data_IF_338525758708
#
_entry.id   IF_338525758708
#
_cell.length_a   1.000
_cell.length_b   1.000
_cell.length_c   1.000
_cell.angle_alpha   90.00
_cell.angle_beta   90.00
_cell.angle_gamma   90.00
#
_symmetry.space_group_name_H-M   'P 1'
#
loop_
_entity.id
_entity.type
_entity.pdbx_description
1 polymer ?
#
# COMPACT_ATOMS: atom_id res chain seq x y z
N UNK A 1 -30.53 -23.90 22.53
CA UNK A 1 -29.32 -23.60 22.42
C UNK A 1 -29.17 -24.03 20.70
N UNK A 2 -29.04 -23.05 19.59
CA UNK A 2 -28.70 -23.49 18.59
C UNK A 2 -28.51 -22.33 17.68
N UNK A 3 -27.98 -21.30 17.78
CA UNK A 3 -27.62 -20.04 17.07
C UNK A 3 -26.28 -19.50 17.13
N UNK A 4 -25.15 -20.70 16.83
CA UNK A 4 -23.69 -19.83 16.38
C UNK A 4 -23.04 -20.74 14.86
N UNK A 5 -23.89 -21.67 14.49
CA UNK A 5 -22.84 -21.95 13.11
C UNK A 5 -23.59 -21.57 12.03
N UNK A 6 -24.32 -20.77 11.77
CA UNK A 6 -24.52 -20.19 10.24
C UNK A 6 -23.86 -19.06 9.97
N UNK A 7 -22.95 -18.38 10.52
CA UNK A 7 -22.13 -17.37 10.24
C UNK A 7 -21.08 -17.95 9.98
N UNK A 8 -20.30 -19.02 10.71
CA UNK A 8 -18.93 -19.41 10.51
C UNK A 8 -18.89 -19.76 9.06
N UNK A 9 -19.61 -21.16 9.08
CA UNK A 9 -19.43 -21.62 7.49
C UNK A 9 -19.25 -20.50 6.03
N UNK A 10 -20.37 -19.45 6.36
CA UNK A 10 -20.21 -18.22 5.21
C UNK A 10 -19.20 -17.37 5.12
N UNK A 11 -18.69 -17.56 6.22
CA UNK A 11 -17.23 -16.53 6.20
C UNK A 11 -16.03 -17.33 5.13
N UNK A 12 -15.96 -18.92 5.26
CA UNK A 12 -15.37 -19.37 4.99
C UNK A 12 -15.24 -19.51 3.37
N UNK A 13 -17.09 -18.67 2.59
CA UNK A 13 -16.91 -18.81 1.38
C UNK A 13 -16.54 -18.12 0.32
N UNK A 14 -16.20 -16.33 1.23
CA UNK A 14 -15.30 -16.07 0.35
C UNK A 14 -14.08 -16.00 1.16
N UNK A 15 -13.47 -17.10 1.69
CA UNK A 15 -12.13 -17.16 1.80
C UNK A 15 -11.53 -18.48 1.42
N UNK A 16 -12.20 -19.11 0.18
CA UNK A 16 -11.35 -20.45 -0.40
C UNK A 16 -10.97 -20.00 -2.04
N UNK A 17 -11.33 -18.81 -2.25
CA UNK A 17 -11.32 -18.65 -3.58
C UNK A 17 -9.35 -17.84 -4.00
N UNK A 18 -8.84 -17.52 -3.10
CA UNK A 18 -7.45 -17.27 -2.96
C UNK A 18 -6.50 -18.62 -2.96
N UNK A 19 -6.49 -19.56 -3.92
CA UNK A 19 -5.24 -20.58 -4.38
C UNK A 19 -4.32 -19.70 -4.76
N UNK A 20 -3.24 -19.29 -4.09
CA UNK A 20 -1.77 -19.22 -4.39
C UNK A 20 -1.30 -17.42 -4.71
N UNK A 21 -2.22 -16.68 -4.57
CA UNK A 21 -1.91 -15.11 -4.70
C UNK A 21 -1.85 -14.05 -2.99
N UNK A 22 -1.49 -13.02 -2.99
CA UNK A 22 -1.48 -12.66 -1.94
C UNK A 22 -2.77 -11.90 -1.55
N UNK A 23 -2.89 -12.31 -0.23
CA UNK A 23 -4.10 -12.40 0.32
C UNK A 23 -4.86 -10.85 0.59
N UNK A 24 -4.52 -9.82 0.03
CA UNK A 24 -4.73 -8.52 0.21
C UNK A 24 -4.90 -7.23 -1.00
N UNK A 25 -5.99 -6.53 -0.93
CA UNK A 25 -6.35 -6.18 -2.34
C UNK A 25 -5.91 -4.37 -1.75
N UNK A 26 -5.92 -3.28 -2.82
CA UNK A 26 -5.59 -1.73 -2.50
C UNK A 26 -6.80 -1.19 -2.84
N UNK A 27 -7.15 0.17 -2.25
CA UNK A 27 -8.44 1.09 -2.33
C UNK A 27 -8.55 2.08 -1.91
N UNK A 28 -9.67 2.86 -1.91
CA UNK A 28 -9.49 4.32 -1.59
C UNK A 28 -11.14 4.72 -0.94
N UNK A 29 -10.58 5.40 -0.15
CA UNK A 29 -12.12 5.80 0.78
C UNK A 29 -12.90 7.12 0.26
N UNK A 30 -14.00 7.22 -0.02
CA UNK A 30 -14.63 8.59 -0.42
C UNK A 30 -15.51 9.48 0.95
N UNK A 31 -14.91 8.75 1.97
CA UNK A 31 -16.03 9.16 3.24
C UNK A 31 -16.82 8.57 3.46
N UNK A 32 -17.33 7.79 4.35
CA UNK A 32 -17.89 6.43 4.47
C UNK A 32 -18.65 5.59 3.84
N UNK A 33 -17.74 5.46 2.74
CA UNK A 33 -17.43 3.88 1.64
C UNK A 33 -15.94 3.79 1.06
N UNK A 34 -15.40 2.67 1.17
CA UNK A 34 -14.10 2.37 0.95
C UNK A 34 -14.22 1.40 -0.50
N UNK A 35 -13.72 1.73 -1.76
CA UNK A 35 -13.51 1.21 -2.95
C UNK A 35 -12.64 0.17 -3.18
N UNK A 36 -12.20 -0.99 -3.14
CA UNK A 36 -11.39 -1.76 -3.22
C UNK A 36 -11.21 -2.34 -4.21
N UNK A 37 -9.97 -2.48 -5.25
CA UNK A 37 -9.82 -3.47 -6.35
C UNK A 37 -9.27 -4.26 -6.05
N UNK A 38 -9.49 -5.45 -7.24
CA UNK A 38 -9.14 -6.34 -7.17
C UNK A 38 -8.70 -6.40 -8.51
N UNK A 39 -7.18 -7.06 -8.98
CA UNK A 39 -7.03 -7.27 -10.43
C UNK A 39 -6.59 -8.72 -10.38
N UNK A 40 -7.53 -9.57 -10.56
CA UNK A 40 -7.25 -11.03 -10.69
C UNK A 40 -8.40 -12.08 -11.62
N UNK A 41 -7.96 -12.27 -12.63
CA UNK A 41 -9.05 -13.07 -13.04
C UNK A 41 -9.96 -14.29 -12.59
N UNK A 42 -9.22 -15.06 -11.57
CA UNK A 42 -9.46 -16.02 -10.61
C UNK A 42 -10.72 -15.63 -9.73
N UNK A 43 -10.30 -14.59 -9.38
CA UNK A 43 -11.10 -13.74 -7.90
C UNK A 43 -12.27 -13.50 -8.49
N UNK A 44 -12.18 -12.68 -9.55
CA UNK A 44 -13.51 -12.17 -10.27
C UNK A 44 -14.36 -13.12 -10.42
N UNK A 45 -13.84 -14.48 -11.37
CA UNK A 45 -15.09 -15.74 -11.61
C UNK A 45 -15.26 -16.03 -10.30
N UNK A 46 -14.44 -16.66 -9.21
CA UNK A 46 -14.87 -16.92 -8.49
C UNK A 46 -15.41 -16.36 -6.79
N UNK A 47 -15.70 -14.82 -7.08
CA UNK A 47 -16.53 -14.25 -6.44
C UNK A 47 -17.78 -13.97 -7.38
N UNK A 48 -17.70 -14.10 -8.32
CA UNK A 48 -19.16 -13.94 -9.35
C UNK A 48 -19.84 -15.04 -9.17
N UNK A 49 -19.36 -16.59 -9.00
CA UNK A 49 -20.08 -17.46 -8.96
C UNK A 49 -20.36 -17.86 -7.53
N UNK A 50 -19.88 -17.17 -6.49
CA UNK A 50 -20.38 -16.84 -5.13
C UNK A 50 -21.75 -15.95 -5.04
N UNK A 51 -21.74 -15.27 -6.00
CA UNK A 51 -22.44 -14.12 -6.04
C UNK A 51 -23.53 -14.20 -6.64
N UNK A 52 -23.89 -15.19 -7.96
CA UNK A 52 -24.59 -15.67 -8.97
C UNK A 52 -25.51 -17.26 -8.12
N UNK A 53 -24.50 -17.82 -7.47
CA UNK A 53 -24.57 -19.45 -6.93
C UNK A 53 -25.74 -19.50 -5.44
N UNK A 54 -25.66 -17.85 -4.90
CA UNK A 54 -26.53 -17.90 -3.63
C UNK A 54 -28.40 -17.27 -4.24
N UNK A 55 -29.14 -17.52 -5.33
CA UNK A 55 -30.52 -17.14 -5.20
C UNK A 55 -30.09 -15.32 -5.72
N UNK A 56 -31.18 -14.58 -5.09
CA UNK A 56 -31.22 -12.96 -5.59
C UNK A 56 -29.58 -12.22 -5.23
N UNK A 57 -29.13 -11.53 -6.05
CA UNK A 57 -27.91 -10.32 -5.76
C UNK A 57 -28.71 -9.87 -4.63
N UNK A 58 -28.95 -9.03 -4.85
CA UNK A 58 -29.12 -7.66 -4.07
C UNK A 58 -29.57 -8.12 -2.57
N UNK A 59 -29.96 -9.45 -2.14
CA UNK A 59 -30.28 -10.12 -0.85
C UNK A 59 -28.49 -10.69 0.43
N UNK A 60 -27.97 -11.30 -1.34
CA UNK A 60 -26.74 -11.55 -0.96
C UNK A 60 -25.59 -10.36 -0.61
N UNK A 61 -26.05 -9.31 -1.73
CA UNK A 61 -25.16 -8.57 -0.91
C UNK A 61 -25.27 -7.28 0.48
N UNK A 62 -26.80 -7.13 0.02
CA UNK A 62 -27.05 -6.45 1.74
C UNK A 62 -26.59 -7.32 3.40
N UNK A 63 -26.64 -8.96 3.31
CA UNK A 63 -26.98 -9.70 4.33
C UNK A 63 -25.10 -9.87 4.37
N UNK A 64 -24.23 -9.26 4.16
CA UNK A 64 -22.63 -9.29 4.03
C UNK A 64 -22.04 -8.58 4.52
N UNK A 65 -21.91 -8.83 6.06
CA UNK A 65 -20.49 -7.83 6.28
C UNK A 65 -19.22 -8.06 5.67
N UNK A 66 -18.19 -7.62 5.76
CA UNK A 66 -17.31 -8.08 4.62
C UNK A 66 -16.26 -7.39 4.95
N UNK A 67 -16.09 -6.46 5.59
CA UNK A 67 -14.84 -6.16 6.78
C UNK A 67 -15.14 -4.74 7.78
N UNK A 68 -14.57 -5.42 8.55
CA UNK A 68 -14.54 -4.31 9.71
C UNK A 68 -12.47 -3.29 10.09
N UNK A 69 -12.89 -2.25 9.76
CA UNK A 69 -11.88 -1.09 10.46
C UNK A 69 -10.78 -1.21 11.53
N UNK A 70 -9.50 -1.38 11.21
CA UNK A 70 -8.96 -1.00 12.60
C UNK A 70 -8.60 0.60 12.40
N UNK A 71 -9.71 1.30 12.95
CA UNK A 71 -9.03 3.01 13.12
C UNK A 71 -8.02 3.53 13.65
N UNK A 72 -7.33 2.76 14.76
CA UNK A 72 -6.13 3.29 15.88
C UNK A 72 -4.73 3.06 15.07
N UNK A 73 -4.65 2.41 13.91
CA UNK A 73 -3.36 2.15 13.70
C UNK A 73 -2.18 2.54 12.71
N UNK A 74 -2.82 3.43 11.63
CA UNK A 74 -2.22 3.91 10.45
C UNK A 74 -2.18 5.29 10.06
N UNK A 75 -1.17 6.14 10.13
CA UNK A 75 -1.31 7.47 9.31
C UNK A 75 -1.35 7.27 8.06
N UNK A 76 -2.18 7.74 7.40
CA UNK A 76 -2.22 8.16 5.57
C UNK A 76 -2.81 6.57 5.37
N UNK A 77 -3.42 5.85 6.06
CA UNK A 77 -4.51 4.44 5.14
C UNK A 77 -5.57 4.10 6.44
N UNK A 78 -6.46 3.14 5.89
CA UNK A 78 -6.84 2.65 6.71
C UNK A 78 -6.92 1.03 6.09
N UNK A 79 -6.87 -0.05 6.74
CA UNK A 79 -7.05 -1.30 7.49
C UNK A 79 -8.45 -2.02 7.34
N UNK A 80 -8.95 -2.95 6.44
CA UNK A 80 -10.03 -3.46 6.06
C UNK A 80 -9.75 -4.75 6.41
N UNK A 81 -10.64 -5.58 7.74
CA UNK A 81 -9.91 -7.05 8.21
C UNK A 81 -11.37 -7.39 8.34
N UNK A 82 -11.94 -8.62 8.20
CA UNK A 82 -12.90 -9.49 8.91
C UNK A 82 -12.91 -9.21 10.05
N UNK A 83 -11.42 -9.00 11.29
CA UNK A 83 -11.62 -8.53 12.81
C UNK A 83 -11.45 -7.31 13.29
N UNK A 84 -11.79 -6.36 12.94
CA UNK A 84 -11.51 -4.70 12.71
C UNK A 84 -12.88 -4.31 13.87
N UNK A 85 -12.63 -3.15 14.16
CA UNK A 85 -13.52 -2.72 15.50
C UNK A 85 -15.24 -1.97 14.85
N UNK A 86 -15.17 -1.99 13.49
CA UNK A 86 -16.26 -1.38 12.47
C UNK A 86 -16.84 -1.89 11.49
N UNK A 87 -17.73 -2.70 11.56
CA UNK A 87 -18.65 -3.30 10.46
C UNK A 87 -18.85 -1.83 9.05
N UNK A 88 -18.00 -2.42 8.57
CA UNK A 88 -18.50 -2.02 6.64
C UNK A 88 -19.55 -3.21 5.95
N UNK A 89 -20.31 -2.64 4.99
CA UNK A 89 -21.44 -3.55 4.83
C UNK A 89 -20.95 -3.59 2.86
N UNK A 90 -20.93 -4.70 2.15
CA UNK A 90 -20.35 -4.91 0.60
C UNK A 90 -22.27 -4.16 -0.47
N UNK A 91 -22.02 -3.12 -0.55
CA UNK A 91 -23.18 -2.50 -0.59
C UNK A 91 -23.28 -3.11 -2.23
N UNK A 92 -22.36 -2.78 -3.22
CA UNK A 92 -21.83 -3.33 -4.47
C UNK A 92 -20.80 -3.52 -4.82
N UNK A 93 -20.76 -4.92 -6.10
CA UNK A 93 -19.76 -5.41 -6.65
C UNK A 93 -19.52 -5.26 -8.32
N UNK A 94 -18.73 -4.61 -8.71
CA UNK A 94 -18.78 -4.43 -10.07
C UNK A 94 -17.48 -5.08 -10.72
N UNK A 95 -17.41 -5.72 -11.96
CA UNK A 95 -16.81 -6.48 -12.38
C UNK A 95 -16.47 -5.49 -14.09
N UNK A 96 -15.22 -5.72 -14.25
CA UNK A 96 -14.66 -4.34 -15.11
C UNK A 96 -13.71 -5.15 -16.25
N UNK A 97 -13.59 -4.98 -17.23
CA UNK A 97 -12.90 -5.38 -18.40
C UNK A 97 -11.40 -4.99 -18.14
N UNK A 98 -10.61 -5.34 -18.54
CA UNK A 98 -9.28 -5.54 -18.06
C UNK A 98 -8.55 -4.33 -19.16
N UNK A 99 -9.06 -4.40 -20.64
CA UNK A 99 -8.68 -3.18 -21.21
C UNK A 99 -9.34 -1.79 -20.76
N UNK A 100 -10.55 -1.63 -20.10
CA UNK A 100 -11.10 -0.69 -19.23
C UNK A 100 -10.53 -0.36 -18.15
N UNK A 101 -9.83 -1.03 -17.41
CA UNK A 101 -8.91 -0.59 -16.33
C UNK A 101 -7.73 -0.62 -16.33
N UNK A 102 -7.46 -0.66 -17.66
CA UNK A 102 -5.40 -0.41 -17.58
C UNK A 102 -4.56 -1.47 -16.66
N UNK A 103 -5.38 -2.48 -16.73
CA UNK A 103 -4.60 -3.97 -16.34
C UNK A 103 -4.94 -4.92 -16.93
N UNK A 104 -3.54 -5.90 -16.67
CA UNK A 104 -3.86 -7.19 -18.10
C UNK A 104 -5.11 -8.37 -17.67
N UNK A 105 -5.16 -8.42 -16.35
CA UNK A 105 -6.89 -9.10 -15.93
C UNK A 105 -7.97 -8.28 -15.42
N UNK A 106 -9.04 -8.78 -15.26
CA UNK A 106 -10.55 -8.45 -14.74
C UNK A 106 -9.99 -7.80 -13.44
N UNK A 107 -11.12 -6.74 -13.63
CA UNK A 107 -10.89 -5.97 -12.26
C UNK A 107 -12.22 -6.21 -11.70
N UNK A 108 -12.53 -6.29 -10.48
CA UNK A 108 -13.32 -6.72 -9.33
C UNK A 108 -13.06 -5.63 -8.24
N UNK A 109 -14.17 -4.32 -8.56
CA UNK A 109 -14.54 -3.41 -7.20
C UNK A 109 -15.66 -3.78 -6.52
N UNK A 110 -14.96 -3.80 -5.03
CA UNK A 110 -16.06 -3.87 -3.94
C UNK A 110 -16.71 -2.56 -3.61
N UNK A 111 -17.28 -2.55 -3.06
CA UNK A 111 -17.95 -0.85 -2.60
C UNK A 111 -18.39 -1.11 -1.01
N UNK A 112 -17.66 -0.66 0.42
CA UNK A 112 -18.20 -1.29 1.22
C UNK A 112 -18.24 0.15 2.10
N UNK A 113 -19.72 0.57 2.30
CA UNK A 113 -20.43 1.03 2.83
C UNK A 113 -20.42 1.22 4.30
N UNK A 114 -20.19 2.50 5.09
CA UNK A 114 -20.52 2.35 6.33
C UNK A 114 -21.32 3.40 6.99
N UNK A 115 -21.77 2.88 7.75
CA UNK A 115 -23.53 2.92 8.03
C UNK A 115 -23.35 3.96 9.08
N UNK A 116 -24.15 5.11 8.77
CA UNK A 116 -24.37 6.26 9.92
C UNK A 116 -24.55 5.64 11.48
N UNK A 117 -24.05 6.76 12.39
CA UNK A 117 -24.54 5.94 13.60
C UNK A 117 -24.39 5.15 14.21
N UNK A 118 -23.52 4.16 13.53
CA UNK A 118 -23.16 2.42 14.20
C UNK A 118 -21.47 2.75 15.34
N UNK A 119 -21.58 2.25 15.68
CA UNK A 119 -20.89 2.26 17.04
C UNK A 119 -18.78 2.22 16.76
N UNK A 120 -19.12 2.76 15.28
CA UNK A 120 -17.61 3.09 14.89
C UNK A 120 -17.62 4.36 14.15
N UNK A 121 -18.31 5.05 14.55
CA UNK A 121 -18.12 6.52 13.60
C UNK A 121 -17.07 7.01 14.03
N UNK A 122 -15.81 6.62 14.80
CA UNK A 122 -14.49 7.16 14.46
C UNK A 122 -13.60 6.25 14.07
N UNK A 123 -14.36 5.44 13.76
CA UNK A 123 -13.46 3.94 12.20
C UNK A 123 -14.02 4.05 10.89
N UNK A 124 -14.61 5.24 10.83
CA UNK A 124 -15.26 5.60 8.97
C UNK A 124 -13.95 6.09 9.00
N UNK A 125 -13.12 5.64 7.72
CA UNK A 125 -12.34 6.30 6.89
C UNK A 125 -12.23 7.63 6.94
N UNK A 126 -11.22 8.80 6.62
CA UNK A 126 -11.91 10.29 6.11
C UNK A 126 -11.71 10.11 4.62
N UNK A 127 -12.55 10.62 4.03
CA UNK A 127 -12.54 10.51 1.90
C UNK A 127 -10.61 10.87 1.79
N UNK A 128 -10.63 10.13 0.83
CA UNK A 128 -9.22 10.38 0.03
C UNK A 128 -7.82 9.40 0.68
N UNK A 129 -8.56 8.48 1.61
CA UNK A 129 -7.37 8.00 2.10
C UNK A 129 -7.05 6.45 1.45
N UNK A 130 -5.79 6.14 1.50
CA UNK A 130 -5.42 4.36 1.14
C UNK A 130 -6.16 3.36 1.36
N UNK A 131 -6.76 2.93 1.21
CA UNK A 131 -7.64 1.62 2.07
C UNK A 131 -6.46 0.12 1.35
N UNK A 132 -6.45 -0.83 2.60
CA UNK A 132 -5.40 -1.97 2.50
C UNK A 132 -6.84 -2.77 2.93
N UNK A 133 -7.07 -3.77 2.02
CA UNK A 133 -8.33 -4.81 2.29
C UNK A 133 -7.42 -5.88 2.56
N UNK A 134 -7.29 -6.53 3.76
CA UNK A 134 -6.71 -8.05 3.81
C UNK A 134 -7.94 -8.83 3.86
N UNK A 135 -8.50 -9.68 2.85
CA UNK A 135 -9.14 -10.44 2.50
C UNK A 135 -9.21 -11.69 3.12
N UNK A 136 -7.92 -12.51 3.95
CA UNK A 136 -7.85 -13.89 3.97
C UNK A 136 -7.54 -13.48 5.73
N UNK A 137 -7.74 -12.70 6.52
CA UNK A 137 -6.53 -12.20 8.01
C UNK A 137 -7.49 -12.99 8.96
N UNK A 138 -6.87 -14.17 10.15
CA UNK A 138 -7.81 -14.43 11.34
C UNK A 138 -7.50 -13.09 12.21
N UNK A 139 -8.03 -13.24 13.05
CA UNK A 139 -8.43 -11.70 13.92
C UNK A 139 -6.70 -11.26 14.39
N UNK A 140 -6.49 -10.32 14.39
CA UNK A 140 -5.63 -9.53 14.74
C UNK A 140 -5.82 -9.53 16.31
N UNK A 141 -5.06 -10.05 16.72
CA UNK A 141 -4.61 -10.39 18.68
C UNK A 141 -3.74 -8.72 18.41
N UNK A 142 -4.35 -8.52 19.41
CA UNK A 142 -4.24 -6.76 19.61
C UNK A 142 -3.00 -6.63 20.51
N UNK A 143 -1.67 -6.17 19.12
CA UNK A 143 -0.72 -6.13 19.85
C UNK A 143 -0.43 -4.19 19.10
N UNK A 144 -0.72 -3.45 20.16
CA UNK A 144 -0.64 -2.33 20.68
C UNK A 144 0.60 -1.63 20.89
N UNK A 145 2.08 -2.07 20.05
CA UNK A 145 2.94 -2.18 20.49
C UNK A 145 3.04 -0.26 20.60
N UNK A 146 3.87 0.44 21.64
CA UNK A 146 3.75 2.15 21.59
C UNK A 146 4.09 2.05 20.14
N UNK A 147 3.50 2.91 19.87
CA UNK A 147 3.31 3.66 18.28
C UNK A 147 5.22 4.94 19.01
N UNK A 148 5.92 4.54 18.45
CA UNK A 148 6.94 5.66 18.00
C UNK A 148 7.06 6.74 17.48
N UNK A 149 7.11 7.45 17.98
CA UNK A 149 6.95 9.51 17.37
C UNK A 149 7.65 9.59 16.52
N UNK A 150 7.02 10.42 15.17
CA UNK A 150 8.00 10.74 14.03
C UNK A 150 9.14 11.57 15.20
N UNK A 151 10.19 11.29 14.37
CA UNK A 151 11.09 12.71 14.60
C UNK A 151 11.17 13.76 14.68
N UNK A 152 11.20 14.97 15.04
CA UNK A 152 11.75 16.47 14.69
C UNK A 152 11.50 16.82 13.28
N UNK A 153 10.89 17.36 12.51
CA UNK A 153 11.34 17.89 11.22
C UNK A 153 12.82 17.93 10.43
N UNK A 154 13.40 18.84 11.54
CA UNK A 154 15.05 18.44 10.88
C UNK A 154 15.47 17.53 11.17
N UNK A 155 15.60 16.55 11.75
CA UNK A 155 16.24 15.12 12.50
C UNK A 155 15.37 14.09 11.07
N UNK A 156 13.97 14.22 10.95
CA UNK A 156 13.81 13.76 9.39
C UNK A 156 14.06 13.91 8.43
N UNK A 157 14.27 15.15 8.20
CA UNK A 157 15.19 15.32 6.62
C UNK A 157 16.33 15.00 6.95
N UNK A 158 17.37 15.14 7.81
CA UNK A 158 18.70 14.93 8.36
C UNK A 158 18.73 13.06 7.74
N UNK A 159 17.86 12.37 8.44
CA UNK A 159 17.45 10.76 8.19
C UNK A 159 17.79 10.70 6.93
N UNK A 160 16.61 11.40 5.97
CA UNK A 160 16.29 11.26 4.55
C UNK A 160 17.27 11.04 3.56
N UNK A 161 17.96 12.69 4.19
CA UNK A 161 19.89 12.75 3.21
C UNK A 161 21.03 11.79 3.97
N UNK A 162 20.94 10.90 5.18
CA UNK A 162 21.65 10.01 5.09
C UNK A 162 21.14 9.20 4.38
N UNK A 163 20.40 8.37 4.45
CA UNK A 163 19.75 7.11 4.03
C UNK A 163 19.78 7.52 2.61
N UNK A 164 19.61 8.51 1.51
CA UNK A 164 19.81 8.31 0.53
C UNK A 164 21.60 8.56 0.03
N UNK A 165 22.58 9.09 1.07
CA UNK A 165 23.88 8.93 0.45
C UNK A 165 24.27 7.74 0.64
N UNK A 166 23.22 6.83 1.86
CA UNK A 166 24.09 5.30 2.43
C UNK A 166 23.48 4.50 0.69
N UNK A 167 22.69 4.81 0.05
CA UNK A 167 22.06 4.42 -0.88
C UNK A 167 22.86 4.37 -2.45
N UNK A 168 23.72 5.56 -2.25
CA UNK A 168 24.34 5.97 -3.46
C UNK A 168 26.21 5.35 -3.24
N UNK A 169 26.00 5.00 -1.83
CA UNK A 169 27.55 3.81 -1.05
C UNK A 169 27.55 2.51 -1.74
N UNK A 170 26.04 2.07 -1.66
CA UNK A 170 26.49 0.66 -1.65
C UNK A 170 26.67 0.26 -3.11
N UNK A 171 27.03 1.04 -3.84
CA UNK A 171 27.13 0.40 -5.64
C UNK A 171 28.73 0.09 -6.17
N UNK A 172 29.51 0.59 -5.39
CA UNK A 172 30.96 -0.05 -5.82
C UNK A 172 31.32 0.98 -6.68
N UNK A 173 30.72 1.78 -7.15
CA UNK A 173 31.17 2.76 -8.58
C UNK A 173 31.64 4.10 -8.16
N UNK A 174 32.23 5.05 -8.76
CA UNK A 174 32.35 6.15 -8.81
C UNK A 174 31.45 6.64 -8.08
N UNK A 175 31.95 7.45 -6.59
CA UNK A 175 30.88 7.89 -5.99
C UNK A 175 30.64 9.49 -6.28
N UNK A 176 29.21 9.41 -6.24
CA UNK A 176 28.24 10.56 -6.67
C UNK A 176 27.62 11.50 -5.52
N UNK A 177 27.58 12.99 -5.66
CA UNK A 177 27.07 14.04 -4.79
C UNK A 177 26.15 13.68 -4.82
N UNK A 178 25.66 14.11 -3.84
CA UNK A 178 23.86 14.58 -3.57
C UNK A 178 23.47 16.12 -4.06
N UNK A 179 22.71 16.31 -5.26
CA UNK A 179 22.64 17.55 -6.29
C UNK A 179 22.01 18.61 -5.68
N UNK A 180 20.91 18.09 -4.15
CA UNK A 180 21.04 18.43 -2.96
C UNK A 180 19.60 18.83 -2.11
N UNK A 181 20.00 19.00 -0.75
CA UNK A 181 19.18 18.32 0.80
C UNK A 181 17.62 18.37 0.04
N UNK A 182 17.55 17.21 0.70
CA UNK A 182 16.05 16.43 0.59
C UNK A 182 14.73 17.07 1.63
N UNK A 183 13.75 17.15 0.93
CA UNK A 183 12.70 17.87 1.76
C UNK A 183 11.51 16.60 1.87
N UNK A 184 11.00 16.90 3.09
CA UNK A 184 9.65 16.19 3.39
C UNK A 184 8.29 16.82 2.43
N UNK A 185 8.42 16.18 1.81
CA UNK A 185 7.07 16.69 1.14
C UNK A 185 7.70 16.12 -0.62
N UNK A 186 7.01 14.68 -0.60
CA UNK A 186 7.08 13.43 -2.23
C UNK A 186 6.20 13.75 -2.56
N UNK A 187 5.12 14.85 -2.71
CA UNK A 187 4.14 15.76 -4.14
C UNK A 187 4.68 16.17 -3.97
N UNK A 188 5.37 17.11 -3.72
CA UNK A 188 5.73 18.82 -4.19
C UNK A 188 7.24 18.53 -4.81
N UNK A 189 7.96 18.25 -4.20
CA UNK A 189 9.57 18.34 -4.89
C UNK A 189 10.24 16.82 -5.54
N UNK A 190 10.87 16.99 -6.48
CA UNK A 190 11.54 16.07 -7.32
C UNK A 190 12.65 15.22 -6.47
N UNK A 191 13.25 16.33 -5.64
CA UNK A 191 14.36 15.71 -4.50
C UNK A 191 13.33 15.37 -3.15
N UNK A 192 13.07 14.74 -2.52
CA UNK A 192 12.23 14.71 -1.39
C UNK A 192 12.31 13.11 -0.77
N UNK A 193 11.75 12.54 0.54
CA UNK A 193 11.72 11.77 1.04
C UNK A 193 10.46 12.14 2.31
N UNK A 194 10.12 10.25 2.71
CA UNK A 194 9.13 10.24 3.96
C UNK A 194 9.79 9.45 4.74
N UNK A 195 9.09 9.74 5.98
CA UNK A 195 9.64 9.42 7.00
C UNK A 195 8.22 8.61 8.02
N UNK A 196 8.18 7.29 8.07
CA UNK A 196 6.95 6.38 8.71
C UNK A 196 7.28 5.69 10.14
N UNK A 197 6.88 6.46 11.00
CA UNK A 197 7.08 5.35 12.18
C UNK A 197 6.57 3.81 12.39
N UNK A 198 7.74 3.04 12.39
CA UNK A 198 7.52 1.05 12.22
C UNK A 198 8.09 0.57 13.79
N UNK A 199 7.04 0.25 14.60
CA UNK A 199 7.30 -0.06 16.23
C UNK A 199 8.82 0.81 16.92
N UNK A 200 9.87 -0.23 16.78
CA UNK A 200 11.17 0.45 17.41
C UNK A 200 12.33 1.14 16.41
N UNK A 201 11.57 1.67 15.28
CA UNK A 201 12.30 1.82 13.66
C UNK A 201 11.51 2.80 12.67
N UNK A 202 12.18 3.10 11.59
CA UNK A 202 11.26 4.31 10.86
C UNK A 202 11.65 3.52 9.41
N UNK A 203 10.81 3.43 8.65
CA UNK A 203 10.51 3.57 7.24
C UNK A 203 11.21 4.89 6.53
N UNK A 204 12.07 4.60 5.70
CA UNK A 204 12.50 5.97 5.00
C UNK A 204 12.34 5.51 3.33
N UNK A 205 11.36 6.30 2.97
CA UNK A 205 11.54 6.53 1.48
C UNK A 205 12.43 7.68 0.79
N UNK A 206 12.71 7.57 -0.40
CA UNK A 206 13.40 8.69 -0.95
C UNK A 206 13.80 8.73 -2.48
N UNK A 207 13.41 9.80 -2.83
CA UNK A 207 14.35 10.05 -4.30
C UNK A 207 15.48 11.19 -4.62
N UNK A 208 16.32 11.31 -4.90
CA UNK A 208 17.22 12.09 -4.60
C UNK A 208 18.18 11.90 -6.12
N UNK A 209 18.48 13.27 -6.63
CA UNK A 209 19.10 13.46 -7.75
C UNK A 209 21.05 13.57 -6.91
N UNK A 210 21.41 12.91 -8.11
CA UNK A 210 23.07 12.31 -7.77
C UNK A 210 23.93 13.81 -9.15
N UNK A 211 24.97 14.24 -8.66
CA UNK A 211 26.13 14.69 -10.13
C UNK A 211 27.11 13.45 -9.80
N UNK A 212 27.29 12.89 -10.81
CA UNK A 212 28.79 12.25 -11.21
C UNK A 212 29.53 13.03 -11.31
N UNK A 213 30.82 12.59 -11.16
CA UNK A 213 31.95 13.30 -11.52
C UNK A 213 32.01 14.25 -12.70
N UNK A 214 31.81 12.98 -13.80
CA UNK A 214 31.90 13.27 -15.23
C UNK A 214 30.74 14.52 -15.55
N UNK A 215 29.64 15.33 -14.45
CA UNK A 215 28.91 15.71 -14.77
C UNK A 215 27.03 15.29 -15.23
N UNK A 216 27.36 14.03 -15.32
CA UNK A 216 25.85 13.39 -15.45
C UNK A 216 25.68 13.66 -14.23
N UNK A 217 23.68 13.76 -14.37
CA UNK A 217 22.88 13.63 -13.33
C UNK A 217 22.19 12.10 -13.66
N UNK A 218 22.13 11.35 -11.73
CA UNK A 218 21.37 10.14 -11.57
C UNK A 218 20.43 10.60 -10.60
N UNK A 219 19.14 9.61 -11.30
CA UNK A 219 18.16 9.48 -10.07
C UNK A 219 18.31 7.95 -9.32
N UNK A 220 18.41 8.51 -8.01
CA UNK A 220 18.31 7.60 -7.00
C UNK A 220 17.14 7.30 -6.46
N UNK A 221 16.43 6.08 -5.95
CA UNK A 221 15.31 6.25 -5.18
C UNK A 221 15.16 4.74 -4.85
N UNK A 222 14.42 4.76 -3.48
CA UNK A 222 14.54 3.44 -2.77
C UNK A 222 13.83 3.68 -1.44
N UNK A 223 13.72 2.21 -0.46
CA UNK A 223 12.35 2.63 0.46
C UNK A 223 13.52 1.42 1.78
N UNK A 224 14.26 2.33 2.64
CA UNK A 224 14.41 1.46 3.78
C UNK A 224 13.80 1.51 5.24
N UNK A 225 14.18 0.14 6.11
CA UNK A 225 13.79 0.39 7.19
C UNK A 225 14.70 0.66 8.49
N UNK A 226 14.86 1.69 9.28
CA UNK A 226 16.45 1.92 10.13
C UNK A 226 15.77 2.66 11.18
N UNK A 227 17.09 2.90 12.60
CA UNK A 227 17.00 3.95 13.35
C UNK A 227 17.26 4.82 12.51
N UNK A 228 17.16 6.16 13.70
CA UNK A 228 17.76 7.23 13.27
C UNK A 228 19.34 7.97 13.19
N UNK A 229 20.15 6.47 13.67
CA UNK A 229 21.71 6.39 13.32
C UNK A 229 22.10 5.66 12.57
N UNK A 230 21.20 5.12 11.35
CA UNK A 230 21.40 3.90 10.58
C UNK A 230 22.41 2.55 11.18
N UNK A 231 21.73 2.62 12.25
CA UNK A 231 22.77 1.28 12.64
C UNK A 231 22.31 -0.15 11.90
N UNK A 232 20.59 0.29 11.93
CA UNK A 232 19.94 -1.75 11.44
C UNK A 232 19.77 -0.76 9.64
N UNK A 233 20.29 -0.04 9.33
CA UNK A 233 19.81 0.24 8.15
C UNK A 233 19.26 -1.36 7.66
N UNK A 234 17.93 -1.44 7.01
CA UNK A 234 17.69 -2.62 6.06
C UNK A 234 16.93 -2.34 4.69
N UNK A 235 17.50 -2.17 3.65
CA UNK A 235 16.63 -1.92 2.14
C UNK A 235 15.51 -2.83 2.39
N UNK A 236 14.29 -2.75 1.95
CA UNK A 236 13.31 -2.76 1.91
C UNK A 236 12.71 -2.96 0.64
N UNK A 237 12.88 -1.94 -0.15
CA UNK A 237 13.10 -1.46 -1.66
C UNK A 237 14.70 -1.56 -1.89
N UNK A 238 15.36 -2.30 -2.62
CA UNK A 238 17.06 -1.86 -3.28
C UNK A 238 16.74 -0.62 -3.70
N UNK A 239 17.59 0.23 -3.62
CA UNK A 239 17.98 1.65 -4.68
C UNK A 239 17.85 1.31 -5.95
N UNK A 240 16.74 1.97 -6.05
CA UNK A 240 17.44 2.13 -8.08
C UNK A 240 17.96 3.05 -8.79
N UNK A 241 18.87 3.20 -9.85
CA UNK A 241 19.87 4.10 -10.50
C UNK A 241 19.95 4.53 -11.60
N UNK A 242 18.72 5.57 -12.23
CA UNK A 242 18.01 5.92 -13.72
C UNK A 242 19.85 6.88 -13.90
N UNK A 243 20.06 6.60 -14.96
CA UNK A 243 20.34 8.07 -15.51
C UNK A 243 19.56 8.73 -15.96
N UNK A 244 19.47 9.87 -15.66
CA UNK A 244 18.92 11.95 -16.50
C UNK A 244 19.93 12.05 -17.56
N UNK A 245 19.14 12.18 -18.71
CA UNK A 245 19.75 12.92 -19.74
C UNK A 245 18.28 14.14 -20.20
N UNK A 246 19.41 15.71 -19.81
CA UNK A 246 18.44 16.78 -20.08
C UNK A 246 17.48 17.20 -18.57
N UNK A 247 17.54 15.88 -17.83
CA UNK A 247 17.47 16.16 -16.44
C UNK A 247 15.64 15.36 -16.56
N UNK A 248 15.61 14.61 -17.52
CA UNK A 248 14.40 13.25 -17.77
C UNK A 248 15.44 11.87 -17.82
N UNK A 249 14.49 11.19 -17.27
CA UNK A 249 14.62 9.83 -17.53
C UNK A 249 14.17 9.13 -18.83
N UNK A 250 14.98 8.09 -19.23
CA UNK A 250 14.86 7.73 -20.84
C UNK A 250 14.52 6.57 -20.88
N UNK A 251 13.92 5.96 -21.97
CA UNK A 251 13.39 4.82 -22.33
C UNK A 251 14.33 3.77 -22.25
N UNK A 252 15.53 4.05 -22.12
CA UNK A 252 16.91 3.04 -21.67
C UNK A 252 16.72 2.97 -20.23
N UNK A 253 16.58 3.90 -19.50
CA UNK A 253 16.51 4.02 -17.87
C UNK A 253 15.25 2.99 -17.41
N UNK A 254 15.56 2.09 -16.95
CA UNK A 254 14.17 1.05 -16.30
C UNK A 254 14.59 1.47 -15.33
N UNK A 255 14.64 2.54 -14.65
CA UNK A 255 14.49 3.47 -12.88
C UNK A 255 12.90 3.64 -12.91
N UNK A 256 13.10 3.21 -11.75
CA UNK A 256 11.34 3.41 -11.41
C UNK A 256 11.62 4.35 -9.55
N UNK A 257 10.52 5.41 -9.56
CA UNK A 257 10.28 6.47 -8.51
C UNK A 257 9.69 5.56 -7.21
N UNK A 258 9.91 5.58 -6.20
CA UNK A 258 9.38 4.98 -4.50
C UNK A 258 8.58 6.69 -3.87
N UNK A 259 7.80 6.18 -4.13
CA UNK A 259 6.94 7.54 -2.62
C UNK A 259 6.32 6.49 -1.76
N UNK A 260 6.73 6.50 -0.15
CA UNK A 260 6.50 5.88 0.63
C UNK A 260 4.93 6.79 1.24
N UNK A 261 4.10 5.41 1.12
CA UNK A 261 2.69 6.42 1.11
C UNK A 261 2.25 6.55 3.19
N UNK A 262 2.70 5.11 3.42
CA UNK A 262 2.44 5.17 5.44
C UNK A 262 3.22 3.67 5.09
N UNK A 263 2.50 3.17 6.53
CA UNK A 263 2.13 2.06 7.14
C UNK A 263 1.53 1.39 8.03
N UNK A 264 1.16 -0.05 8.10
CA UNK A 264 0.13 -0.76 8.91
C UNK A 264 0.54 -2.04 9.40
N UNK A 265 -0.26 -2.30 9.89
CA UNK A 265 0.40 -3.73 10.81
C UNK A 265 -0.26 -4.92 10.21
N UNK A 266 0.73 -5.58 9.35
CA UNK A 266 0.24 -6.88 9.17
C UNK A 266 -0.29 -7.88 10.33
N UNK A 267 -1.33 -8.86 9.58
CA UNK A 267 -1.80 -9.85 10.12
C UNK A 267 -0.83 -11.09 11.14
N UNK A 268 0.14 -10.71 11.34
CA UNK A 268 1.85 -10.92 12.13
C UNK A 268 1.98 -10.30 13.14
N UNK A 269 1.56 -9.14 12.89
CA UNK A 269 1.93 -7.87 14.15
C UNK A 269 3.59 -7.52 13.17
N UNK A 270 3.68 -7.99 12.18
CA UNK A 270 4.76 -7.31 11.41
C UNK A 270 4.31 -5.86 10.71
N UNK A 271 5.31 -4.85 10.30
CA UNK A 271 5.02 -3.82 9.69
C UNK A 271 4.81 -4.57 8.13
N UNK A 272 3.98 -3.51 7.37
CA UNK A 272 3.23 -3.62 6.22
C UNK A 272 3.82 -2.02 5.47
N UNK A 273 4.64 -1.48 4.27
CA UNK A 273 4.81 -0.48 3.88
C UNK A 273 3.73 -0.48 2.50
N UNK A 274 3.11 0.94 2.39
CA UNK A 274 2.79 1.42 1.63
C UNK A 274 3.48 1.93 0.67
N UNK A 275 3.80 1.54 -0.35
CA UNK A 275 4.45 2.36 -1.66
C UNK A 275 3.78 2.42 -3.10
N UNK A 276 4.06 3.16 -3.76
CA UNK A 276 3.71 3.99 -4.56
C UNK A 276 5.18 3.63 -5.49
N UNK A 277 5.22 2.77 -6.71
CA UNK A 277 6.30 2.17 -7.64
C UNK A 277 5.43 3.40 -8.55
N UNK A 278 6.95 4.10 -9.19
CA UNK A 278 6.18 5.00 -10.68
C UNK A 278 7.21 5.13 -11.50
N UNK A 279 6.48 4.25 -12.39
CA UNK A 279 7.24 4.51 -13.06
C UNK A 279 6.89 5.63 -14.79
N UNK A 280 8.09 6.46 -14.61
CA UNK A 280 7.95 7.93 -15.40
C UNK A 280 7.95 7.92 -16.99
N UNK A 281 8.66 6.85 -17.37
CA UNK A 281 8.68 6.23 -18.70
C UNK A 281 7.03 5.46 -19.32
N UNK A 282 6.65 4.84 -18.68
CA UNK A 282 5.35 3.72 -19.00
C UNK A 282 4.32 3.63 -17.75
N UNK A 283 3.91 4.92 -17.35
CA UNK A 283 2.86 5.36 -16.70
C UNK A 283 1.56 4.37 -16.26
N UNK A 284 1.97 3.32 -17.29
CA UNK A 284 0.70 2.50 -17.06
C UNK A 284 1.19 1.26 -16.27
N UNK A 285 2.84 1.10 -15.74
CA UNK A 285 3.44 0.12 -15.43
C UNK A 285 3.32 0.53 -13.93
N UNK A 286 3.02 2.13 -13.60
CA UNK A 286 3.59 2.49 -11.84
C UNK A 286 2.19 1.08 -11.53
N UNK A 287 2.67 1.17 -9.66
CA UNK A 287 2.01 0.01 -8.97
C UNK A 287 1.86 0.88 -7.78
N UNK A 288 0.47 0.70 -7.06
CA UNK A 288 0.65 0.90 -5.53
C UNK A 288 0.77 -0.48 -5.43
N UNK A 289 1.69 -0.77 -4.30
CA UNK A 289 2.14 -1.74 -3.42
C UNK A 289 1.91 -1.97 -1.70
N UNK A 290 1.81 -3.25 -1.43
CA UNK A 290 2.19 -3.22 -0.03
C UNK A 290 3.00 -4.00 0.72
N UNK A 291 3.75 -3.93 0.75
CA UNK A 291 5.05 -4.33 1.03
C UNK A 291 5.64 -4.89 2.43
N UNK A 292 6.00 -6.43 2.88
CA UNK A 292 6.18 -7.12 4.14
C UNK A 292 7.50 -6.79 4.39
N UNK A 293 7.62 -5.71 5.25
CA UNK A 293 9.05 -4.85 5.77
C UNK A 293 10.18 -6.37 6.13
N UNK A 294 9.80 -7.18 6.75
CA UNK A 294 10.68 -8.51 7.59
C UNK A 294 10.88 -9.31 6.47
N UNK A 295 9.83 -9.90 5.00
CA UNK A 295 10.32 -10.67 4.29
C UNK A 295 11.09 -10.33 2.48
N UNK A 296 10.46 -8.61 2.60
CA UNK A 296 10.56 -7.77 1.65
C UNK A 296 9.69 -7.84 0.83
N UNK A 297 8.42 -9.46 0.91
CA UNK A 297 8.05 -9.32 -0.58
C UNK A 297 6.43 -8.89 -0.39
N UNK A 298 6.59 -8.35 -2.14
CA UNK A 298 5.09 -7.72 -2.13
C UNK A 298 3.60 -8.56 -2.14
N UNK A 299 2.94 -7.81 -0.78
CA UNK A 299 1.96 -8.78 -0.16
C UNK A 299 0.79 -8.32 -0.70
N UNK A 300 0.41 -7.02 -1.73
CA UNK A 300 -0.12 -6.98 -2.91
C UNK A 300 0.26 -5.71 -3.80
N UNK A 301 -0.54 -5.70 -4.86
CA UNK A 301 -0.31 -4.75 -6.05
C UNK A 301 -1.14 -4.59 -6.81
N UNK A 302 -1.17 -3.22 -7.47
CA UNK A 302 -2.17 -2.55 -8.20
C UNK A 302 -1.82 -1.65 -9.57
N UNK A 303 -2.40 -1.63 -10.34
CA UNK A 303 -2.09 -0.05 -10.79
C UNK A 303 -2.37 0.81 -9.89
N UNK A 304 -1.43 2.24 -10.48
CA UNK A 304 -1.59 3.33 -9.49
C UNK A 304 -2.35 4.22 -9.64
N UNK A 305 -2.59 4.15 -11.04
CA UNK A 305 -3.84 4.49 -11.44
C UNK A 305 -5.30 3.65 -12.05
N UNK A 306 -5.71 3.11 -11.33
CA UNK A 306 -7.37 2.55 -12.21
C UNK A 306 -7.89 3.29 -12.82
N UNK A 307 -8.04 3.37 -14.14
CA UNK A 307 -8.32 3.74 -15.36
C UNK A 307 -10.00 3.29 -15.63
N UNK A 308 -10.58 2.70 -14.67
CA UNK A 308 -12.14 2.26 -14.78
C UNK A 308 -12.86 3.38 -15.16
N UNK A 309 -13.55 3.60 -16.23
CA UNK A 309 -14.79 4.63 -16.39
C UNK A 309 -16.04 4.39 -15.92
#
# INVERSE_FOLDING_TARGET
MHRANASALLVLGLLACAGGGPHAALGWSLGGEAHVFVANDRFARDFYRQLTGGGNLLDTLAGRPLAAVDARRARGATVLSANGAAAARLTLARFHAPQTCGSPSLVTELVLAFPAGGAGARSTPPSHVTVVALLDAPPFAGGGGARRSLPPRSAAVDLVNRVAQRAESVSGRTRATLLRALTLDAEQAADAGEVVALGSRYAVGFRARFVTPAGDTLLISGVAATDVDLHALRWVVRPQRARLVGGMMTRTSAGRRYSLRGALMGQGGEPLLLLDEIADVAPRDSRATAVDVASRRVIAAQPLALRCP
#
